data_IF_641502977026
#
_entry.id   IF_641502977026
#
_cell.length_a   1.000
_cell.length_b   1.000
_cell.length_c   1.000
_cell.angle_alpha   90.00
_cell.angle_beta   90.00
_cell.angle_gamma   90.00
#
_symmetry.space_group_name_H-M   'P 1'
#
loop_
_entity.id
_entity.type
_entity.pdbx_description
1 polymer ?
#
# COMPACT_ATOMS: atom_id res chain seq x y z
N UNK A 1 -12.75 -47.33 10.17
CA UNK A 1 -12.59 -46.56 9.00
C UNK A 1 -12.29 -44.55 9.24
N UNK A 2 -11.60 -44.59 10.22
CA UNK A 2 -11.39 -43.35 11.10
C UNK A 2 -10.64 -42.01 10.60
N UNK A 3 -9.22 -42.74 10.01
CA UNK A 3 -8.20 -42.15 9.71
C UNK A 3 -7.89 -41.09 8.41
N UNK A 4 -9.41 -41.46 7.13
CA UNK A 4 -9.60 -40.45 5.98
C UNK A 4 -9.73 -39.37 6.51
N UNK A 5 -10.93 -39.15 7.78
CA UNK A 5 -11.43 -37.34 7.59
C UNK A 5 -10.22 -36.62 8.21
N UNK A 6 -9.32 -36.68 9.35
CA UNK A 6 -8.56 -36.15 9.68
C UNK A 6 -7.33 -35.65 9.12
N UNK A 7 -7.31 -35.90 7.70
CA UNK A 7 -6.06 -35.58 6.70
C UNK A 7 -6.95 -34.45 6.17
N UNK A 8 -7.99 -34.60 5.88
CA UNK A 8 -9.02 -33.57 5.19
C UNK A 8 -8.66 -32.46 5.65
N UNK A 9 -8.79 -32.32 7.03
CA UNK A 9 -9.31 -30.88 7.88
C UNK A 9 -8.17 -30.13 7.93
N UNK A 10 -7.08 -30.90 7.96
CA UNK A 10 -5.23 -30.30 7.88
C UNK A 10 -5.24 -29.43 6.88
N UNK A 11 -5.50 -30.59 5.68
CA UNK A 11 -4.67 -29.83 4.43
C UNK A 11 -6.13 -28.57 4.04
N UNK A 12 -6.90 -28.96 4.37
CA UNK A 12 -7.69 -27.40 3.91
C UNK A 12 -8.02 -26.32 5.18
N UNK A 13 -7.41 -26.54 6.18
CA UNK A 13 -6.04 -25.52 7.24
C UNK A 13 -5.37 -24.88 6.73
N UNK A 14 -4.28 -25.67 5.87
CA UNK A 14 -3.42 -25.36 5.47
C UNK A 14 -3.66 -24.82 4.29
N UNK A 15 -4.61 -25.05 3.59
CA UNK A 15 -4.86 -24.43 2.22
C UNK A 15 -5.48 -22.59 2.35
N UNK A 16 -6.22 -22.64 3.24
CA UNK A 16 -6.48 -21.42 4.12
C UNK A 16 -5.11 -20.63 4.28
N UNK A 17 -4.60 -20.81 4.28
CA UNK A 17 -3.02 -19.54 4.00
C UNK A 17 -3.36 -18.53 3.20
N UNK A 18 -4.24 -17.78 3.64
CA UNK A 18 -4.88 -16.32 2.74
C UNK A 18 -3.78 -15.86 1.82
N UNK A 19 -4.16 -15.89 0.73
CA UNK A 19 -3.33 -14.80 -0.05
C UNK A 19 -3.62 -13.77 0.41
N UNK A 20 -3.12 -13.57 1.61
CA UNK A 20 -2.84 -12.17 1.94
C UNK A 20 -2.87 -10.85 1.13
N UNK A 21 -3.60 -9.58 0.91
CA UNK A 21 -3.11 -8.63 0.56
C UNK A 21 -2.48 -7.31 1.14
N UNK A 22 -1.10 -7.96 -0.26
CA UNK A 22 -0.47 -6.50 0.34
C UNK A 22 -0.35 -5.33 -0.44
N UNK A 23 0.42 -4.67 -0.19
CA UNK A 23 0.31 -3.00 -0.88
C UNK A 23 2.02 -2.71 -0.10
N UNK A 24 2.64 -1.75 -0.94
CA UNK A 24 3.75 -0.99 -0.72
C UNK A 24 3.59 0.34 0.06
N UNK A 25 3.86 0.44 1.23
CA UNK A 25 3.59 1.39 2.32
C UNK A 25 4.55 2.44 2.45
N UNK A 26 4.40 3.32 2.91
CA UNK A 26 5.96 4.58 3.21
C UNK A 26 5.72 5.72 2.42
N UNK A 27 6.55 6.89 2.18
CA UNK A 27 6.42 7.96 2.03
C UNK A 27 8.21 8.28 1.86
N UNK A 28 8.24 9.07 0.64
CA UNK A 28 9.81 9.25 0.35
C UNK A 28 10.38 8.10 -0.06
N UNK A 29 11.70 7.84 0.30
CA UNK A 29 12.84 6.68 0.21
C UNK A 29 12.42 5.43 1.04
N UNK A 30 11.73 5.37 1.85
CA UNK A 30 11.28 4.74 2.92
C UNK A 30 9.88 4.00 2.48
N UNK A 31 10.13 2.59 1.67
CA UNK A 31 8.47 1.65 1.33
C UNK A 31 9.26 0.68 1.94
N UNK A 32 8.04 -0.03 2.89
CA UNK A 32 7.99 -1.49 3.48
C UNK A 32 6.70 -2.04 2.22
N UNK A 33 7.10 -3.35 2.54
CA UNK A 33 5.88 -4.16 1.95
C UNK A 33 5.01 -4.60 3.22
N UNK A 34 3.63 -4.27 3.33
CA UNK A 34 3.03 -4.48 4.42
C UNK A 34 1.64 -5.33 4.30
N UNK A 35 1.52 -6.50 5.00
CA UNK A 35 0.11 -7.49 4.69
C UNK A 35 -1.11 -6.73 5.89
N UNK A 36 -1.67 -5.89 4.58
CA UNK A 36 -2.92 -5.58 5.22
C UNK A 36 -4.16 -6.48 4.36
N UNK A 37 -4.38 -6.77 5.57
CA UNK A 37 -5.43 -8.01 5.74
C UNK A 37 -6.86 -6.64 6.74
N UNK A 38 -6.70 -5.74 6.96
CA UNK A 38 -7.85 -4.79 7.58
C UNK A 38 -8.28 -3.38 6.70
N UNK A 39 -8.96 -3.25 5.84
CA UNK A 39 -9.51 -1.71 5.60
C UNK A 39 -10.20 -1.55 6.19
N UNK A 40 -11.25 -2.05 7.53
CA UNK A 40 -12.36 -1.86 7.75
C UNK A 40 -13.32 -3.51 7.84
N UNK A 41 -14.16 -3.81 8.27
CA UNK A 41 -14.49 -4.80 8.41
C UNK A 41 -15.66 -4.88 6.93
N UNK A 42 -15.25 -5.77 5.88
CA UNK A 42 -15.85 -6.07 4.96
C UNK A 42 -15.93 -5.04 3.45
N UNK A 43 -15.04 -4.16 4.06
CA UNK A 43 -14.70 -3.39 2.84
C UNK A 43 -13.29 -3.68 1.67
N UNK A 44 -13.46 -3.22 0.73
CA UNK A 44 -12.63 -3.76 -0.07
C UNK A 44 -11.57 -3.46 0.09
N UNK A 45 -10.29 -3.55 -0.13
CA UNK A 45 -8.52 -2.35 0.11
C UNK A 45 -8.12 -2.37 -1.09
N UNK A 46 -7.81 -1.60 -1.33
CA UNK A 46 -6.88 -0.83 -2.98
C UNK A 46 -5.42 -0.34 -2.05
N UNK A 47 -4.43 -0.79 -3.42
CA UNK A 47 -3.41 -0.33 -3.18
C UNK A 47 -3.50 1.06 -3.65
N UNK A 48 -2.86 1.90 -2.94
CA UNK A 48 -2.79 3.65 -3.65
C UNK A 48 -1.22 3.74 -3.73
N UNK A 49 -0.94 4.77 -4.90
CA UNK A 49 -0.05 5.38 -5.19
C UNK A 49 -0.54 6.65 -5.37
N UNK A 50 0.31 8.05 -4.56
CA UNK A 50 -0.09 8.97 -4.56
C UNK A 50 1.30 10.08 -5.06
N UNK A 51 1.48 11.51 -5.20
CA UNK A 51 2.31 12.00 -5.36
C UNK A 51 2.03 13.40 -4.33
N UNK A 52 3.15 13.75 -3.57
CA UNK A 52 2.75 15.25 -2.76
C UNK A 52 3.77 15.80 -2.57
N UNK A 53 3.60 17.66 -2.81
CA UNK A 53 4.40 18.82 -2.44
C UNK A 53 4.43 18.49 -0.92
N UNK A 54 5.99 18.48 -1.01
CA UNK A 54 6.52 18.68 0.45
C UNK A 54 5.88 19.76 1.08
N UNK A 55 5.47 19.57 2.33
CA UNK A 55 5.17 20.55 3.51
C UNK A 55 5.87 19.79 4.85
N UNK A 56 5.49 21.32 5.83
CA UNK A 56 5.78 21.09 7.43
C UNK A 56 5.26 19.84 7.76
N UNK A 57 4.26 19.31 7.33
CA UNK A 57 3.81 18.22 8.27
C UNK A 57 3.80 17.16 7.55
N UNK A 58 4.53 16.63 6.64
CA UNK A 58 5.09 15.19 6.13
C UNK A 58 5.93 15.00 6.33
N UNK A 59 5.93 13.96 7.34
CA UNK A 59 7.18 13.01 7.58
C UNK A 59 8.44 12.91 6.55
N UNK A 60 7.53 12.35 5.49
CA UNK A 60 8.81 12.18 4.69
C UNK A 60 9.59 12.73 3.98
N UNK A 61 9.81 14.11 4.30
CA UNK A 61 10.09 15.19 4.07
C UNK A 61 10.86 16.25 4.94
N UNK A 62 12.46 16.49 4.31
CA UNK A 62 13.58 16.92 5.01
C UNK A 62 13.33 18.63 5.23
N UNK A 63 14.07 19.56 5.33
CA UNK A 63 14.01 20.76 5.37
C UNK A 63 14.22 21.06 3.93
N UNK A 64 15.35 19.96 3.33
CA UNK A 64 15.63 21.02 1.53
C UNK A 64 14.79 20.63 0.93
N UNK A 65 14.24 19.41 1.12
CA UNK A 65 12.94 19.32 0.09
C UNK A 65 11.45 20.03 0.21
N UNK A 66 11.41 20.84 1.08
CA UNK A 66 10.48 21.90 1.57
C UNK A 66 11.12 23.29 1.08
N UNK A 67 12.50 23.20 1.24
CA UNK A 67 12.89 24.58 0.84
C UNK A 67 13.00 24.64 -0.75
N UNK A 68 12.74 23.36 -1.78
CA UNK A 68 12.73 23.34 -3.16
C UNK A 68 11.40 23.23 -3.56
N UNK A 69 10.34 23.24 -2.86
CA UNK A 69 9.00 22.52 -3.28
C UNK A 69 8.97 21.56 -3.94
N UNK A 70 9.84 20.88 -3.31
CA UNK A 70 9.83 18.96 -3.99
C UNK A 70 8.74 18.49 -3.88
N UNK A 71 8.50 17.46 -4.76
CA UNK A 71 7.27 16.55 -4.52
C UNK A 71 7.61 15.21 -4.52
N UNK A 72 7.30 14.22 -3.48
CA UNK A 72 7.94 13.04 -3.25
C UNK A 72 6.34 12.11 -3.80
N UNK A 73 6.72 10.49 -3.28
CA UNK A 73 5.43 9.68 -3.70
C UNK A 73 5.48 9.30 -2.20
N UNK A 74 4.28 8.51 -2.38
CA UNK A 74 3.35 8.07 -1.28
C UNK A 74 2.71 6.63 -1.67
N UNK A 75 2.68 5.91 -0.61
CA UNK A 75 2.73 4.72 -0.99
C UNK A 75 1.85 4.01 0.36
N UNK A 76 0.05 3.58 0.15
CA UNK A 76 -0.61 3.34 1.13
C UNK A 76 -1.79 2.20 0.28
N UNK A 77 -2.50 1.50 1.47
CA UNK A 77 -3.53 0.62 1.06
C UNK A 77 -4.79 1.59 1.88
N UNK A 78 -5.89 1.52 1.43
CA UNK A 78 -7.55 2.15 2.32
C UNK A 78 -8.54 1.52 1.83
N UNK A 79 -9.26 1.70 2.15
CA UNK A 79 -10.47 1.45 1.22
C UNK A 79 -10.73 2.42 -0.63
N UNK A 80 -11.75 1.35 -1.28
CA UNK A 80 -11.97 2.23 -2.41
C UNK A 80 -12.27 3.38 -2.34
N UNK A 81 -13.44 3.84 -1.83
CA UNK A 81 -14.00 5.34 -1.04
C UNK A 81 -12.90 6.22 -0.79
N UNK A 82 -11.97 5.56 0.02
CA UNK A 82 -11.01 6.80 0.87
C UNK A 82 -9.99 7.36 -0.59
N UNK A 83 -9.64 6.37 -1.57
CA UNK A 83 -8.54 6.95 -3.13
C UNK A 83 -9.50 7.14 -3.29
N UNK A 84 -10.79 7.00 -4.19
CA UNK A 84 -11.42 7.60 -4.92
C UNK A 84 -11.33 9.38 -4.39
N UNK A 85 -11.78 9.63 -3.13
CA UNK A 85 -11.82 10.50 -2.12
C UNK A 85 -10.29 11.43 -2.29
N UNK A 86 -9.49 10.78 -2.23
CA UNK A 86 -7.87 11.37 -2.37
C UNK A 86 -7.87 12.23 -3.40
N UNK A 87 -8.65 11.58 -4.64
CA UNK A 87 -8.33 12.38 -6.11
C UNK A 87 -9.29 13.67 -6.41
N UNK A 88 -9.60 13.84 -4.97
CA UNK A 88 -10.37 15.55 -5.00
C UNK A 88 -9.15 16.21 -4.67
N UNK A 89 -9.13 17.37 -5.90
CA UNK A 89 -8.39 18.49 -5.65
C UNK A 89 -7.76 19.06 -4.23
N UNK A 90 -9.24 18.73 -3.61
CA UNK A 90 -8.97 19.04 -2.20
C UNK A 90 -7.94 18.80 -1.04
N UNK A 91 -7.47 17.10 -1.41
CA UNK A 91 -6.22 16.51 -1.12
C UNK A 91 -5.08 17.14 -1.16
N UNK A 92 -4.66 17.73 -2.26
CA UNK A 92 -3.79 18.35 -2.38
C UNK A 92 -2.33 17.46 -3.27
N UNK A 93 -2.77 16.45 -3.59
CA UNK A 93 -2.34 14.97 -4.06
C UNK A 93 -2.60 15.13 -5.46
N UNK A 94 -1.61 14.69 -5.89
CA UNK A 94 -1.17 14.36 -7.91
C UNK A 94 -0.76 13.05 -8.30
N UNK A 95 -1.33 12.56 -9.48
CA UNK A 95 -0.91 11.34 -9.96
C UNK A 95 -1.61 10.32 -9.01
N UNK A 96 -2.67 10.38 -8.26
CA UNK A 96 -3.46 9.10 -7.54
C UNK A 96 -3.79 8.34 -8.27
N UNK A 97 -3.60 6.88 -7.63
CA UNK A 97 -4.04 5.90 -8.74
C UNK A 97 -4.21 4.45 -7.56
N UNK A 98 -5.53 3.61 -7.77
CA UNK A 98 -5.91 2.69 -7.03
C UNK A 98 -5.64 1.56 -7.98
N UNK A 99 -5.65 0.37 -7.17
CA UNK A 99 -5.32 -0.90 -7.95
C UNK A 99 -5.78 -1.56 -6.87
N UNK A 100 -6.29 -2.95 -7.84
CA UNK A 100 -7.11 -3.77 -6.33
C UNK A 100 -6.45 -5.11 -6.20
N UNK A 101 -4.62 -5.48 -6.65
CA UNK A 101 -4.12 -6.58 -7.06
C UNK A 101 -2.99 -6.25 -6.18
N UNK A 102 -2.25 -7.34 -5.59
CA UNK A 102 -1.32 -7.25 -4.87
C UNK A 102 -0.03 -6.83 -5.42
N UNK A 103 0.34 -6.17 -4.38
CA UNK A 103 1.88 -5.00 -4.72
C UNK A 103 1.58 -4.02 -6.47
N UNK A 104 0.37 -3.82 -6.13
CA UNK A 104 -0.01 -2.97 -7.46
C UNK A 104 0.22 -2.07 -7.85
N UNK A 105 0.55 -1.11 -6.69
CA UNK A 105 1.17 -0.19 -6.14
C UNK A 105 3.08 0.31 -6.36
N UNK A 106 3.61 -0.47 -6.93
CA UNK A 106 5.27 -0.99 -6.84
C UNK A 106 5.63 0.42 -6.83
N UNK A 107 6.39 0.75 -6.79
CA UNK A 107 7.92 1.86 -6.53
C UNK A 107 8.40 1.80 -7.95
N UNK A 108 8.73 2.66 -8.17
CA UNK A 108 9.81 2.52 -9.32
C UNK A 108 11.36 2.57 -8.44
N UNK A 109 12.65 2.47 -8.74
CA UNK A 109 13.48 2.63 -7.93
C UNK A 109 14.28 4.13 -7.71
N UNK A 110 13.95 4.81 -8.45
CA UNK A 110 13.79 6.50 -7.73
C UNK A 110 12.98 6.77 -6.99
N UNK A 111 11.87 6.15 -6.80
CA UNK A 111 10.57 6.30 -6.01
C UNK A 111 10.93 5.41 -4.72
N UNK A 112 11.36 4.43 -4.69
CA UNK A 112 12.05 4.07 -3.64
C UNK A 112 12.87 3.01 -3.81
N UNK A 113 14.34 3.24 -3.63
CA UNK A 113 15.16 2.84 -3.50
C UNK A 113 15.55 1.08 -2.62
N UNK A 114 14.59 1.40 -1.90
CA UNK A 114 14.76 0.15 -0.76
C UNK A 114 13.91 -1.28 -1.11
N UNK A 115 12.71 -0.81 -1.73
CA UNK A 115 12.00 -1.33 -2.24
C UNK A 115 11.98 -2.42 -3.19
N UNK A 116 13.45 -1.92 -4.06
CA UNK A 116 13.55 -2.63 -5.25
C UNK A 116 14.04 -4.28 -4.75
N UNK A 117 13.56 -5.50 -4.97
CA UNK A 117 14.23 -6.57 -4.79
C UNK A 117 15.34 -6.53 -5.63
N UNK A 118 16.83 -6.98 -5.26
CA UNK A 118 18.14 -7.46 -6.12
C UNK A 118 18.07 -8.96 -6.96
#
# INVERSE_FOLDING_TARGET
MAGRLLFAVVFLSFILTILSFQCYEGYGMDCVIDDKNDCGEGAKCVCIKYRYKCSSMDAGCNEEDRAKDAFKWGFTAARKEDCDEMKKPSYGLFNVTCCSTTKCNRPTADQCPMASPK
#
